data_IF_101707610360
#
_entry.id   IF_101707610360
#
_cell.length_a   1.000
_cell.length_b   1.000
_cell.length_c   1.000
_cell.angle_alpha   90.00
_cell.angle_beta   90.00
_cell.angle_gamma   90.00
#
_symmetry.space_group_name_H-M   'P 1'
#
loop_
_entity.id
_entity.type
_entity.pdbx_description
1 polymer ?
#
# COMPACT_ATOMS: atom_id res chain seq x y z
N UNK A 1 -18.37 -4.39 -32.66
CA UNK A 1 -17.94 -5.67 -32.30
C UNK A 1 -16.31 -5.76 -32.96
N UNK A 2 -15.13 -5.34 -32.01
CA UNK A 2 -13.72 -6.31 -32.87
C UNK A 2 -13.52 -7.46 -31.56
N UNK A 3 -13.20 -8.14 -32.55
CA UNK A 3 -13.16 -9.89 -32.76
C UNK A 3 -12.05 -9.77 -31.63
N UNK A 4 -12.27 -10.90 -29.80
CA UNK A 4 -11.30 -11.40 -29.25
C UNK A 4 -10.41 -12.68 -30.13
N UNK A 5 -9.03 -12.28 -29.94
CA UNK A 5 -8.32 -13.85 -30.62
C UNK A 5 -8.53 -14.70 -29.89
N UNK A 6 -9.07 -16.15 -30.74
CA UNK A 6 -9.77 -17.26 -30.69
C UNK A 6 -8.11 -17.63 -30.10
N UNK A 7 -7.99 -18.51 -28.81
CA UNK A 7 -7.18 -19.11 -28.00
C UNK A 7 -6.78 -18.92 -27.06
N UNK A 8 -7.03 -17.90 -25.70
CA UNK A 8 -6.80 -17.26 -24.78
C UNK A 8 -8.45 -18.12 -24.20
N UNK A 9 -8.15 -19.35 -23.50
CA UNK A 9 -8.60 -19.98 -22.57
C UNK A 9 -8.72 -18.88 -20.84
N UNK A 10 -9.32 -18.16 -21.26
CA UNK A 10 -9.86 -17.21 -20.25
C UNK A 10 -10.13 -18.41 -19.12
N UNK A 11 -9.48 -18.70 -18.21
CA UNK A 11 -10.13 -19.08 -16.77
C UNK A 11 -10.70 -18.51 -16.50
N UNK A 12 -11.79 -18.88 -16.36
CA UNK A 12 -13.04 -18.20 -15.29
C UNK A 12 -12.90 -18.31 -13.97
N UNK A 13 -11.49 -17.76 -13.60
CA UNK A 13 -11.27 -17.34 -12.47
C UNK A 13 -12.59 -16.67 -11.26
N UNK A 14 -13.69 -17.21 -10.29
CA UNK A 14 -14.28 -16.55 -9.88
C UNK A 14 -12.86 -15.94 -8.82
N UNK A 15 -12.99 -14.72 -9.02
CA UNK A 15 -12.17 -13.82 -8.39
C UNK A 15 -12.89 -13.47 -7.23
N UNK A 16 -12.05 -13.89 -6.11
CA UNK A 16 -12.39 -13.62 -4.42
C UNK A 16 -12.16 -12.38 -4.25
N UNK A 17 -11.03 -11.84 -4.64
CA UNK A 17 -10.57 -10.34 -4.47
C UNK A 17 -10.54 -9.68 -5.67
N UNK A 18 -10.46 -8.18 -5.50
CA UNK A 18 -10.23 -7.47 -6.97
C UNK A 18 -8.90 -7.24 -6.84
N UNK A 19 -8.08 -7.90 -7.37
CA UNK A 19 -6.31 -7.25 -7.68
C UNK A 19 -6.30 -5.83 -8.63
N UNK A 20 -5.17 -5.51 -8.04
CA UNK A 20 -4.75 -3.85 -9.07
C UNK A 20 -3.19 -3.93 -9.31
N UNK A 21 -3.13 -3.55 -10.34
CA UNK A 21 -1.97 -3.51 -10.86
C UNK A 21 -1.22 -2.14 -10.65
N UNK A 22 -0.07 -1.29 -10.24
CA UNK A 22 0.88 -0.31 -10.85
C UNK A 22 0.76 -0.49 -12.39
N UNK A 23 0.60 0.37 -13.02
CA UNK A 23 0.40 0.38 -14.50
C UNK A 23 1.76 0.99 -15.17
N UNK A 24 1.44 2.48 -14.67
CA UNK A 24 3.23 3.48 -14.64
C UNK A 24 3.48 4.31 -13.83
N UNK A 25 4.68 4.53 -13.66
CA UNK A 25 4.81 6.11 -12.71
C UNK A 25 5.18 6.97 -13.63
N UNK A 26 5.21 8.16 -13.61
CA UNK A 26 6.01 9.40 -14.58
C UNK A 26 5.71 10.41 -13.67
N UNK A 27 7.00 11.49 -14.15
CA UNK A 27 7.05 12.81 -13.90
C UNK A 27 5.52 13.82 -13.89
N UNK A 28 5.44 14.06 -13.83
CA UNK A 28 4.07 15.75 -13.71
C UNK A 28 4.29 15.88 -14.58
N UNK A 29 3.63 16.66 -15.60
CA UNK A 29 4.16 17.77 -17.06
C UNK A 29 4.47 18.73 -16.65
N UNK A 30 4.69 19.22 -15.11
CA UNK A 30 5.44 20.51 -15.08
C UNK A 30 6.89 20.43 -14.57
N UNK A 31 7.01 19.01 -14.18
CA UNK A 31 8.35 18.35 -13.57
C UNK A 31 8.91 18.19 -15.17
N UNK A 32 8.51 17.34 -16.01
CA UNK A 32 8.60 17.55 -17.36
C UNK A 32 9.51 18.54 -17.75
N UNK A 33 8.03 19.79 -17.91
CA UNK A 33 8.94 20.73 -18.70
C UNK A 33 10.06 21.52 -18.01
N UNK A 34 10.04 21.58 -16.59
CA UNK A 34 11.46 22.17 -16.25
C UNK A 34 12.80 21.04 -16.45
N UNK A 35 12.39 19.72 -16.35
CA UNK A 35 13.90 19.14 -17.22
C UNK A 35 13.45 18.95 -18.68
N UNK A 36 13.01 19.41 -19.54
CA UNK A 36 12.86 19.65 -20.78
C UNK A 36 13.87 21.24 -21.42
N UNK A 37 13.23 22.06 -20.25
CA UNK A 37 13.97 23.00 -20.19
C UNK A 37 15.31 23.48 -20.08
N UNK A 38 15.83 22.33 -19.11
CA UNK A 38 17.34 22.34 -18.49
C UNK A 38 17.85 21.47 -20.07
N UNK A 39 17.54 20.64 -20.56
CA UNK A 39 18.44 20.15 -21.33
C UNK A 39 18.48 21.09 -22.82
N UNK A 40 16.96 21.98 -22.71
CA UNK A 40 17.40 22.46 -24.28
C UNK A 40 18.18 24.01 -23.60
N UNK A 41 19.05 23.64 -22.46
CA UNK A 41 19.53 24.87 -22.32
C UNK A 41 21.16 25.06 -23.07
N UNK A 42 21.76 26.05 -23.58
CA UNK A 42 22.70 25.94 -24.50
C UNK A 42 24.40 25.19 -23.25
N UNK A 43 24.17 25.76 -22.31
CA UNK A 43 25.12 25.55 -20.87
C UNK A 43 24.99 23.72 -20.75
N UNK A 44 24.19 22.97 -21.08
CA UNK A 44 23.75 21.76 -20.41
C UNK A 44 24.39 21.03 -21.75
N UNK A 45 25.13 20.38 -21.50
CA UNK A 45 25.81 19.38 -22.04
C UNK A 45 25.60 17.40 -21.63
N UNK A 46 25.58 16.10 -22.32
CA UNK A 46 25.97 15.50 -21.97
C UNK A 46 27.51 15.18 -21.42
N UNK A 47 28.50 14.29 -20.32
CA UNK A 47 27.12 13.69 -19.28
C UNK A 47 26.53 14.44 -17.96
N UNK A 48 26.57 15.54 -18.04
CA UNK A 48 26.08 16.54 -17.07
C UNK A 48 24.48 16.32 -16.21
N UNK A 49 24.48 15.98 -14.99
CA UNK A 49 23.48 15.32 -14.54
C UNK A 49 22.15 16.29 -14.86
N UNK A 50 21.39 15.62 -14.85
CA UNK A 50 19.78 16.04 -15.06
C UNK A 50 19.20 16.65 -14.02
N UNK A 51 19.66 15.77 -13.04
CA UNK A 51 18.61 16.29 -11.68
C UNK A 51 19.93 16.92 -10.44
N UNK A 52 19.59 17.63 -9.85
CA UNK A 52 20.52 18.56 -9.30
C UNK A 52 19.58 18.56 -8.14
N UNK A 53 20.82 18.81 -6.73
CA UNK A 53 19.98 19.34 -5.59
C UNK A 53 19.21 20.50 -5.99
N UNK A 54 18.24 20.35 -4.51
CA UNK A 54 17.30 21.47 -4.85
C UNK A 54 16.06 21.73 -5.68
N UNK A 55 16.20 20.66 -6.62
CA UNK A 55 15.07 20.20 -7.56
C UNK A 55 14.37 19.62 -6.60
N UNK A 56 12.54 20.37 -7.19
CA UNK A 56 11.29 19.87 -6.65
C UNK A 56 10.70 18.86 -7.70
N UNK A 57 10.39 17.60 -7.78
CA UNK A 57 9.91 16.59 -9.03
C UNK A 57 8.31 16.21 -8.05
N UNK A 58 7.60 16.62 -8.83
CA UNK A 58 6.17 15.34 -9.03
C UNK A 58 6.49 14.13 -10.02
N UNK A 59 5.63 12.81 -8.92
CA UNK A 59 5.26 11.85 -9.48
C UNK A 59 3.84 11.75 -9.53
N UNK A 60 3.72 11.24 -10.86
CA UNK A 60 2.57 11.07 -10.67
C UNK A 60 2.02 9.17 -10.90
N UNK A 61 1.60 8.88 -10.01
CA UNK A 61 1.42 6.84 -10.58
C UNK A 61 0.15 6.71 -10.83
N UNK A 62 -0.16 5.81 -11.63
CA UNK A 62 -1.17 4.83 -12.18
C UNK A 62 -1.20 3.76 -11.74
N UNK A 63 -2.14 3.12 -10.59
CA UNK A 63 -2.92 2.32 -10.20
C UNK A 63 -4.36 1.80 -11.36
N UNK A 64 -4.18 0.56 -11.68
CA UNK A 64 -5.65 0.11 -12.11
C UNK A 64 -5.79 -1.11 -11.85
N UNK A 65 -7.31 -1.43 -10.93
CA UNK A 65 -8.00 -2.45 -10.36
C UNK A 65 -8.27 -3.34 -12.24
N UNK A 66 -7.20 -4.44 -12.22
CA UNK A 66 -7.34 -5.04 -13.48
C UNK A 66 -7.64 -6.62 -13.48
N UNK A 67 -8.22 -7.53 -12.42
CA UNK A 67 -8.09 -8.80 -12.61
C UNK A 67 -9.29 -9.15 -11.12
N UNK A 68 -10.09 -9.57 -11.20
CA UNK A 68 -11.08 -10.41 -10.49
C UNK A 68 -12.71 -10.07 -10.40
N UNK A 69 -12.56 -9.36 -9.21
CA UNK A 69 -14.42 -8.63 -8.92
C UNK A 69 -14.58 -7.08 -9.64
N UNK A 70 -15.78 -7.37 -9.72
CA UNK A 70 -16.63 -6.01 -10.48
C UNK A 70 -15.90 -4.41 -9.46
N UNK A 71 -16.19 -4.92 -7.99
CA UNK A 71 -16.08 -3.74 -6.95
C UNK A 71 -15.00 -4.28 -6.23
N UNK A 72 -14.14 -3.77 -5.41
CA UNK A 72 -13.16 -4.13 -4.18
C UNK A 72 -13.22 -3.42 -3.22
N UNK A 73 -13.13 -4.04 -2.34
CA UNK A 73 -12.48 -2.96 -1.24
C UNK A 73 -10.94 -2.62 -0.71
N UNK A 74 -11.10 -1.79 -0.26
CA UNK A 74 -9.49 -1.17 0.29
C UNK A 74 -8.45 -1.56 -0.61
N UNK A 75 -7.25 -1.74 -0.33
CA UNK A 75 -5.83 -2.06 -0.96
C UNK A 75 -5.42 -0.65 -0.80
N UNK A 76 -4.18 -0.69 -1.40
CA UNK A 76 -3.21 0.65 -1.19
C UNK A 76 -2.46 1.09 -2.61
N UNK A 77 -1.58 2.07 -2.51
CA UNK A 77 -0.47 2.21 -3.18
C UNK A 77 0.49 2.59 -2.88
N UNK A 78 1.83 2.27 -2.64
CA UNK A 78 3.00 3.03 -2.00
C UNK A 78 3.85 3.46 -2.89
N UNK A 79 4.99 4.85 -2.63
CA UNK A 79 5.73 5.18 -2.97
C UNK A 79 6.79 4.85 -1.99
N UNK A 80 8.09 3.89 -2.72
CA UNK A 80 9.21 3.76 -1.60
C UNK A 80 9.96 5.29 -1.73
N UNK A 81 10.39 6.03 -0.71
CA UNK A 81 11.01 7.08 -0.61
C UNK A 81 12.56 6.94 -0.46
N UNK A 82 13.16 6.71 -1.55
CA UNK A 82 15.01 6.18 -1.70
C UNK A 82 15.61 7.28 -1.02
N UNK A 83 16.84 7.34 -0.78
CA UNK A 83 17.63 7.91 -0.11
C UNK A 83 17.99 9.15 -1.03
N UNK A 84 18.14 10.66 -0.20
CA UNK A 84 18.20 11.83 -0.70
C UNK A 84 17.27 12.41 -1.70
N UNK A 85 16.10 11.73 -0.67
CA UNK A 85 15.19 12.66 -1.40
C UNK A 85 14.30 13.29 -0.22
N UNK A 86 13.35 14.26 0.23
CA UNK A 86 12.53 14.83 0.73
C UNK A 86 10.64 14.91 0.27
N UNK A 87 9.86 14.52 1.03
CA UNK A 87 8.86 14.59 0.63
C UNK A 87 8.02 15.66 0.98
N UNK A 88 7.69 16.86 -0.18
CA UNK A 88 7.39 17.95 0.07
C UNK A 88 5.93 18.05 -0.01
N UNK A 89 4.54 17.23 -0.51
CA UNK A 89 3.28 17.14 -1.02
C UNK A 89 2.85 15.11 -1.24
N UNK A 90 1.55 15.61 -1.19
CA UNK A 90 1.27 14.14 -1.39
C UNK A 90 -0.47 13.86 -1.80
N UNK A 91 -0.69 13.68 -2.92
CA UNK A 91 -2.50 13.32 -3.27
C UNK A 91 -2.78 12.47 -3.68
N UNK A 92 -3.94 12.33 -3.88
CA UNK A 92 -5.08 11.84 -4.59
C UNK A 92 -5.82 12.25 -5.91
N UNK A 93 -5.38 12.21 -7.13
CA UNK A 93 -5.88 12.68 -7.91
C UNK A 93 -7.14 12.27 -8.86
N UNK A 94 -7.71 13.26 -9.89
CA UNK A 94 -8.40 13.00 -11.00
C UNK A 94 -7.99 13.69 -12.01
N UNK A 95 -8.12 12.90 -13.30
CA UNK A 95 -8.15 13.71 -14.39
C UNK A 95 -8.90 15.64 -14.37
N UNK A 96 -8.09 16.50 -14.48
CA UNK A 96 -8.68 17.83 -14.53
C UNK A 96 -7.90 19.14 -14.64
N UNK A 97 -7.78 20.01 -14.27
CA UNK A 97 -6.52 21.33 -14.98
C UNK A 97 -6.80 22.42 -13.71
N UNK A 98 -7.66 21.78 -12.30
CA UNK A 98 -7.58 23.81 -11.69
C UNK A 98 -6.25 24.09 -11.27
N UNK A 99 -5.64 25.18 -11.93
CA UNK A 99 -4.53 25.58 -11.25
C UNK A 99 -3.84 26.01 -9.91
N UNK A 100 -4.98 26.04 -9.23
CA UNK A 100 -4.63 26.04 -7.41
C UNK A 100 -4.03 24.55 -6.65
N UNK A 101 -4.16 23.66 -7.80
CA UNK A 101 -3.78 22.41 -7.02
C UNK A 101 -2.27 22.36 -7.28
N UNK A 102 -1.75 22.75 -8.41
CA UNK A 102 0.04 23.08 -8.52
C UNK A 102 0.59 21.96 -9.11
N UNK A 103 -0.43 21.27 -9.87
CA UNK A 103 -0.04 19.97 -10.81
C UNK A 103 -1.32 20.38 -12.21
N UNK A 104 -0.36 20.27 -13.46
CA UNK A 104 -1.08 20.18 -14.73
C UNK A 104 -1.70 18.65 -14.80
N UNK A 105 -2.79 19.04 -16.12
CA UNK A 105 -3.63 17.95 -16.16
C UNK A 105 -4.26 16.78 -15.16
N UNK A 106 -4.50 17.81 -13.91
CA UNK A 106 -5.39 16.82 -12.56
C UNK A 106 -5.98 18.07 -12.00
N UNK A 107 -6.49 17.14 -11.14
CA UNK A 107 -6.94 17.93 -9.87
C UNK A 107 -6.87 17.05 -8.73
N UNK A 108 -6.32 17.64 -7.50
CA UNK A 108 -6.32 17.28 -6.41
C UNK A 108 -7.91 16.52 -5.82
N UNK A 109 -7.99 15.48 -5.53
CA UNK A 109 -9.62 15.08 -5.07
C UNK A 109 -9.43 15.01 -3.53
N UNK A 110 -10.47 14.72 -2.83
CA UNK A 110 -10.62 13.93 -1.54
C UNK A 110 -10.20 12.32 -1.64
N UNK A 111 -10.12 12.06 -1.03
CA UNK A 111 -9.98 10.31 -0.47
C UNK A 111 -11.08 9.56 -1.26
N UNK A 112 -11.26 8.31 -1.50
CA UNK A 112 -12.24 8.20 -1.78
C UNK A 112 -12.98 7.52 -0.55
N UNK A 113 -14.59 7.60 -0.34
CA UNK A 113 -14.67 7.36 0.61
C UNK A 113 -14.61 5.51 1.23
N UNK A 114 -15.01 4.92 2.12
CA UNK A 114 -15.36 3.58 2.41
C UNK A 114 -15.77 2.68 1.47
N UNK A 115 -15.72 1.66 0.93
CA UNK A 115 -16.25 0.86 0.05
C UNK A 115 -17.43 -0.24 1.19
N UNK A 116 -18.82 -0.68 0.93
CA UNK A 116 -19.49 -1.44 1.20
C UNK A 116 -19.25 -2.83 1.45
N UNK A 117 -18.94 -3.13 2.82
CA UNK A 117 -18.53 -4.35 3.45
C UNK A 117 -19.42 -4.91 4.20
N UNK A 118 -20.11 -6.29 4.19
CA UNK A 118 -20.75 -6.70 5.33
C UNK A 118 -19.46 -6.34 6.86
N UNK A 119 -20.24 -6.25 7.45
CA UNK A 119 -19.76 -6.03 9.43
C UNK A 119 -19.36 -7.31 9.53
N UNK A 120 -19.74 -8.58 9.42
CA UNK A 120 -19.00 -9.71 9.66
C UNK A 120 -18.32 -10.67 8.17
N UNK A 121 -17.41 -11.02 8.38
CA UNK A 121 -16.64 -11.99 7.75
C UNK A 121 -17.42 -13.99 7.50
N UNK A 122 -16.50 -14.51 7.00
CA UNK A 122 -17.12 -15.84 6.78
C UNK A 122 -15.89 -16.82 7.70
N UNK A 123 -15.80 -16.66 8.78
CA UNK A 123 -14.73 -17.15 10.22
C UNK A 123 -13.73 -15.92 10.78
N UNK A 124 -12.56 -16.47 11.42
CA UNK A 124 -12.23 -15.70 12.20
C UNK A 124 -11.83 -15.94 13.47
N UNK A 125 -11.51 -17.50 13.79
CA UNK A 125 -11.06 -17.79 15.28
C UNK A 125 -9.47 -17.60 15.34
N UNK A 126 -9.29 -17.62 16.68
CA UNK A 126 -7.71 -17.55 16.50
C UNK A 126 -7.35 -18.97 16.51
N UNK A 127 -5.85 -19.13 16.01
CA UNK A 127 -5.25 -20.05 16.10
C UNK A 127 -4.87 -20.59 17.51
N UNK A 128 -4.84 -20.00 18.70
CA UNK A 128 -5.02 -20.14 19.62
C UNK A 128 -5.76 -19.34 21.04
N UNK A 129 -5.99 -19.76 22.34
CA UNK A 129 -7.01 -18.94 23.08
C UNK A 129 -6.33 -17.37 23.03
N UNK A 130 -6.53 -16.19 22.74
CA UNK A 130 -6.42 -15.05 22.90
C UNK A 130 -7.10 -14.24 23.98
N UNK A 131 -8.10 -15.30 24.43
CA UNK A 131 -8.98 -14.27 25.62
C UNK A 131 -8.59 -13.82 26.78
N UNK A 132 -8.73 -12.36 26.52
CA UNK A 132 -8.48 -11.65 28.33
C UNK A 132 -6.89 -10.77 27.04
N UNK A 133 -7.04 -11.03 26.46
CA UNK A 133 -5.62 -9.84 25.67
C UNK A 133 -6.74 -8.58 25.29
N UNK A 134 -6.40 -7.12 25.57
CA UNK A 134 -7.10 -6.04 25.58
C UNK A 134 -6.22 -4.74 25.08
N UNK A 135 -6.56 -4.44 23.73
CA UNK A 135 -5.44 -3.45 23.14
C UNK A 135 -6.57 -1.94 23.39
N UNK A 136 -6.09 -1.37 23.45
CA UNK A 136 -6.30 0.40 23.48
C UNK A 136 -5.69 1.56 24.80
N UNK A 137 -6.26 2.53 24.33
CA UNK A 137 -7.37 3.16 24.08
C UNK A 137 -7.03 3.75 22.42
N UNK A 138 -7.34 3.28 21.48
CA UNK A 138 -7.03 3.71 19.99
C UNK A 138 -7.40 5.48 19.94
N UNK A 139 -6.83 6.04 19.07
CA UNK A 139 -7.27 7.35 18.75
C UNK A 139 -8.66 7.88 18.76
N UNK A 140 -9.52 6.92 18.67
CA UNK A 140 -10.72 7.57 19.11
C UNK A 140 -11.39 6.79 20.54
N UNK A 141 -10.36 6.54 21.37
CA UNK A 141 -10.37 6.39 23.40
C UNK A 141 -10.91 4.77 23.00
N UNK A 142 -11.06 4.10 22.06
CA UNK A 142 -11.10 2.83 22.00
C UNK A 142 -10.85 1.53 22.94
N UNK A 143 -11.12 1.27 23.92
CA UNK A 143 -10.23 -0.32 24.40
C UNK A 143 -11.03 -1.35 24.49
N UNK A 144 -10.25 -2.53 24.10
CA UNK A 144 -11.02 -3.75 23.84
C UNK A 144 -10.70 -4.92 23.96
N UNK A 145 -11.13 -6.09 24.25
CA UNK A 145 -10.64 -7.36 23.97
C UNK A 145 -10.03 -7.61 22.52
N UNK A 146 -9.61 -8.35 22.01
CA UNK A 146 -9.39 -8.48 20.52
C UNK A 146 -9.77 -9.77 20.19
N UNK A 147 -10.58 -10.51 20.64
CA UNK A 147 -11.35 -11.77 21.40
C UNK A 147 -12.60 -11.83 22.23
N UNK A 148 -13.58 -12.27 21.86
CA UNK A 148 -14.94 -12.56 23.06
C UNK A 148 -14.21 -13.89 24.03
N UNK A 149 -15.19 -14.37 24.64
CA UNK A 149 -14.92 -15.38 25.81
C UNK A 149 -15.25 -16.51 25.02
N UNK A 150 -15.69 -16.94 23.92
CA UNK A 150 -15.43 -18.11 23.14
C UNK A 150 -13.93 -18.26 22.08
N UNK A 151 -13.19 -17.40 22.51
CA UNK A 151 -12.33 -16.75 21.46
C UNK A 151 -12.48 -16.61 20.38
N UNK A 152 -13.51 -16.63 19.65
CA UNK A 152 -14.20 -15.78 18.34
C UNK A 152 -13.22 -13.81 18.16
N UNK A 153 -12.89 -13.83 16.92
CA UNK A 153 -12.46 -12.40 16.47
C UNK A 153 -13.30 -11.33 17.03
N UNK A 154 -13.04 -10.47 17.42
CA UNK A 154 -13.79 -8.61 17.90
C UNK A 154 -13.78 -8.18 16.38
N UNK A 155 -12.94 -7.96 15.85
CA UNK A 155 -12.44 -7.45 14.76
C UNK A 155 -14.12 -7.27 13.42
N UNK A 156 -13.73 -6.17 12.55
CA UNK A 156 -14.72 -6.47 11.43
C UNK A 156 -14.10 -6.15 10.39
N UNK A 157 -14.52 -6.56 9.24
CA UNK A 157 -13.90 -6.49 7.93
C UNK A 157 -13.76 -4.52 7.81
N UNK A 158 -15.20 -3.64 8.40
CA UNK A 158 -15.23 -2.06 8.22
C UNK A 158 -14.32 -1.85 8.80
N UNK A 159 -13.70 -2.35 10.02
CA UNK A 159 -12.62 -2.16 10.70
C UNK A 159 -11.40 -1.95 9.80
N UNK A 160 -11.12 -3.20 9.33
CA UNK A 160 -9.47 -3.92 8.92
C UNK A 160 -9.69 -2.76 7.83
N UNK A 161 -10.56 -2.62 6.59
CA UNK A 161 -10.46 -1.57 5.71
C UNK A 161 -10.99 0.09 5.73
N UNK A 162 -11.16 0.79 7.22
CA UNK A 162 -11.70 1.56 7.21
C UNK A 162 -10.55 3.09 8.03
N UNK A 163 -9.54 2.66 8.09
CA UNK A 163 -8.94 3.59 7.83
C UNK A 163 -7.83 3.78 6.33
N UNK A 164 -8.38 4.95 5.91
CA UNK A 164 -7.96 5.53 4.86
C UNK A 164 -7.37 6.85 4.70
N UNK A 165 -6.81 6.87 3.75
CA UNK A 165 -5.67 7.90 3.51
C UNK A 165 -4.54 8.20 2.90
N UNK A 166 -4.11 9.05 3.08
CA UNK A 166 -2.45 8.99 2.88
C UNK A 166 -1.47 8.81 4.09
N UNK A 167 -0.87 7.91 4.07
CA UNK A 167 0.21 7.49 5.37
C UNK A 167 1.70 7.90 4.70
N UNK A 168 2.75 8.24 5.94
CA UNK A 168 4.62 7.64 5.62
C UNK A 168 4.38 6.69 6.96
N UNK A 169 5.86 6.08 6.69
CA UNK A 169 6.12 5.58 7.93
C UNK A 169 7.84 5.80 7.94
N UNK A 170 8.21 6.09 8.62
CA UNK A 170 9.57 6.08 9.18
C UNK A 170 10.58 4.89 9.48
N UNK A 171 9.79 3.87 9.56
CA UNK A 171 9.98 2.49 10.70
C UNK A 171 11.07 1.52 9.04
N UNK A 172 12.12 1.21 9.44
CA UNK A 172 13.21 0.55 8.34
C UNK A 172 12.21 -0.64 7.94
N UNK A 173 11.55 -1.57 8.60
CA UNK A 173 10.62 -2.59 7.76
C UNK A 173 9.83 -2.62 7.00
N UNK A 174 9.04 -1.03 6.51
CA UNK A 174 8.52 -0.59 5.96
C UNK A 174 9.48 -0.15 4.66
N UNK A 175 10.64 -0.23 4.63
CA UNK A 175 11.63 0.26 3.35
C UNK A 175 11.48 -0.70 2.48
N UNK A 176 11.71 -0.27 0.79
CA UNK A 176 11.93 -1.47 -0.28
C UNK A 176 13.09 -2.35 -0.35
N UNK A 177 12.81 -3.51 -0.12
CA UNK A 177 14.01 -4.76 -0.11
C UNK A 177 14.42 -4.55 1.14
N UNK A 178 13.68 -4.51 2.55
CA UNK A 178 14.17 -4.16 3.34
C UNK A 178 13.88 -5.79 3.74
N UNK A 179 12.58 -6.74 3.32
CA UNK A 179 12.42 -8.39 3.44
C UNK A 179 13.59 -8.84 2.11
N UNK A 180 14.36 -10.02 2.81
CA UNK A 180 15.56 -10.41 2.37
C UNK A 180 14.63 -12.26 2.55
N UNK A 181 13.79 -12.47 3.10
CA UNK A 181 13.34 -13.90 3.46
C UNK A 181 13.20 -15.42 2.87
N UNK A 182 13.03 -14.58 1.51
CA UNK A 182 12.59 -15.28 0.05
C UNK A 182 11.42 -15.54 -0.27
N UNK A 183 10.88 -16.46 -0.96
CA UNK A 183 9.71 -16.66 -1.66
C UNK A 183 8.66 -16.56 -0.60
N UNK A 184 7.57 -16.53 -0.47
CA UNK A 184 5.95 -16.64 0.54
C UNK A 184 4.80 -16.92 -0.21
N UNK A 185 3.71 -17.67 -0.26
CA UNK A 185 2.70 -18.18 -0.56
C UNK A 185 1.49 -17.37 0.36
N UNK A 186 0.45 -16.68 -0.41
CA UNK A 186 -1.24 -16.86 0.11
C UNK A 186 -1.73 -17.64 -0.18
N UNK A 187 -3.32 -17.81 0.28
CA UNK A 187 -4.51 -18.16 0.43
C UNK A 187 -4.47 -18.90 -0.82
N UNK A 188 -4.24 -17.67 -2.02
CA UNK A 188 -4.51 -18.71 -3.61
C UNK A 188 -3.43 -19.57 -3.78
N UNK A 189 -2.52 -19.65 -3.00
CA UNK A 189 -0.94 -20.42 -3.55
C UNK A 189 -0.32 -19.87 -4.60
N UNK A 190 -0.57 -18.30 -4.88
CA UNK A 190 -0.05 -17.88 -5.42
C UNK A 190 1.78 -17.94 -4.64
N UNK A 191 2.71 -17.07 -5.52
CA UNK A 191 3.99 -16.86 -4.94
C UNK A 191 3.58 -15.21 -4.70
N UNK A 192 3.97 -14.55 -3.82
CA UNK A 192 3.82 -13.19 -2.78
C UNK A 192 4.83 -12.50 -3.80
N UNK A 193 5.10 -11.40 -4.57
CA UNK A 193 5.91 -10.71 -5.29
C UNK A 193 6.34 -11.70 -6.25
N UNK A 194 5.38 -11.92 -6.57
CA UNK A 194 6.18 -12.66 -8.20
C UNK A 194 5.70 -12.11 -9.14
N UNK A 195 5.12 -10.85 -9.25
CA UNK A 195 4.20 -9.82 -10.17
C UNK A 195 5.49 -8.51 -9.74
N UNK A 196 6.52 -9.09 -9.00
CA UNK A 196 7.26 -7.59 -8.71
C UNK A 196 8.87 -7.90 -9.37
N UNK A 197 9.85 -6.73 -9.03
CA UNK A 197 11.30 -6.78 -9.90
C UNK A 197 12.05 -7.89 -8.94
N UNK A 198 11.51 -7.99 -7.01
CA UNK A 198 11.89 -8.38 -6.13
C UNK A 198 11.53 -10.52 -6.47
N UNK A 199 10.80 -10.87 -7.05
CA UNK A 199 10.31 -11.87 -6.81
C UNK A 199 9.82 -12.42 -5.69
N UNK A 200 9.65 -11.40 -4.58
CA UNK A 200 8.98 -11.43 -3.12
C UNK A 200 8.38 -10.70 -1.96
N UNK A 201 7.82 -10.42 -1.36
CA UNK A 201 7.74 -9.40 -0.37
C UNK A 201 8.34 -8.47 -0.65
N UNK A 202 8.18 -7.03 -0.74
CA UNK A 202 8.61 -5.69 -0.74
C UNK A 202 9.46 -5.21 0.01
N UNK A 203 8.66 -5.56 1.18
CA UNK A 203 9.35 -4.86 2.71
C UNK A 203 8.87 -6.02 3.96
N UNK A 204 9.71 -5.75 4.89
CA UNK A 204 9.43 -6.76 6.21
C UNK A 204 7.97 -6.40 6.77
N UNK A 205 7.30 -5.34 6.67
CA UNK A 205 6.19 -5.17 7.36
C UNK A 205 5.14 -5.79 7.15
N UNK A 206 4.83 -5.85 5.56
CA UNK A 206 3.94 -6.39 4.90
C UNK A 206 3.66 -8.70 4.97
N UNK A 207 5.18 -8.70 5.05
CA UNK A 207 5.51 -9.94 5.22
C UNK A 207 5.14 -10.47 6.55
N UNK A 208 5.36 -9.65 7.77
CA UNK A 208 4.78 -10.01 9.06
C UNK A 208 3.41 -9.92 8.54
N UNK A 209 2.95 -9.00 8.36
CA UNK A 209 1.50 -8.63 8.47
C UNK A 209 0.99 -10.20 7.68
N UNK A 210 1.76 -10.42 6.54
CA UNK A 210 1.30 -11.53 5.67
C UNK A 210 1.01 -13.07 6.76
N UNK A 211 2.38 -12.97 7.37
CA UNK A 211 2.95 -14.43 8.28
C UNK A 211 1.88 -14.60 9.69
N UNK A 212 0.97 -13.01 9.88
CA UNK A 212 0.46 -13.28 10.83
C UNK A 212 -1.47 -13.35 10.69
N UNK A 213 -1.48 -13.07 9.16
CA UNK A 213 -3.11 -12.97 8.88
C UNK A 213 -3.47 -13.99 7.64
N UNK A 214 -2.62 -14.32 6.41
CA UNK A 214 -2.28 -14.49 5.48
C UNK A 214 -1.88 -15.52 4.82
N UNK A 215 -0.95 -16.09 5.30
CA UNK A 215 0.08 -16.79 4.48
C UNK A 215 -0.19 -17.85 4.40
N UNK A 216 -0.05 -18.95 3.42
CA UNK A 216 -0.48 -20.37 3.49
C UNK A 216 -0.10 -21.14 2.66
N UNK A 217 0.69 -22.15 2.67
CA UNK A 217 1.57 -23.05 1.69
C UNK A 217 2.45 -22.93 1.36
N UNK A 218 3.47 -21.66 2.21
CA UNK A 218 4.72 -21.43 1.79
C UNK A 218 5.21 -22.55 2.39
N UNK A 219 6.57 -23.29 1.53
CA UNK A 219 8.08 -23.73 1.87
C UNK A 219 9.19 -23.32 2.53
N UNK A 220 8.80 -21.60 3.25
CA UNK A 220 9.95 -21.36 3.79
C UNK A 220 10.05 -21.46 4.96
N UNK A 221 11.37 -22.14 5.28
CA UNK A 221 11.31 -22.53 6.62
C UNK A 221 11.56 -21.74 7.64
N UNK A 222 11.76 -20.29 7.47
CA UNK A 222 12.00 -19.40 8.56
C UNK A 222 10.34 -18.76 8.50
N UNK A 223 9.20 -19.15 7.98
CA UNK A 223 7.82 -19.16 8.15
C UNK A 223 6.94 -19.63 8.16
N UNK A 224 5.83 -19.98 9.19
CA UNK A 224 4.91 -20.72 9.38
C UNK A 224 4.10 -21.16 7.87
N UNK A 225 3.30 -22.27 7.67
CA UNK A 225 2.76 -22.73 6.71
C UNK A 225 1.55 -22.31 6.59
N UNK A 226 0.78 -22.35 7.67
CA UNK A 226 -0.39 -21.42 8.25
C UNK A 226 -0.49 -20.26 8.78
N UNK A 227 -1.20 -19.35 8.84
CA UNK A 227 -1.78 -18.24 9.62
C UNK A 227 -1.13 -18.21 11.07
N UNK A 228 -0.31 -17.27 11.99
CA UNK A 228 -0.23 -17.49 13.33
C UNK A 228 -1.08 -17.01 14.20
N UNK A 229 -1.88 -16.32 13.91
CA UNK A 229 -3.00 -15.70 14.50
C UNK A 229 -4.32 -15.71 14.02
N UNK A 230 -4.81 -16.21 12.85
CA UNK A 230 -5.79 -16.16 12.04
C UNK A 230 -6.26 -17.70 11.70
N UNK A 231 -7.02 -18.32 12.40
CA UNK A 231 -6.66 -20.08 12.21
C UNK A 231 -6.85 -20.61 10.92
N UNK A 232 -7.58 -19.49 10.11
CA UNK A 232 -7.54 -19.81 8.64
C UNK A 232 -7.39 -18.36 7.53
N UNK A 233 -6.72 -17.66 7.96
CA UNK A 233 -6.48 -16.48 6.93
C UNK A 233 -7.97 -15.96 6.28
N UNK A 234 -9.16 -15.97 7.17
CA UNK A 234 -10.57 -15.93 6.55
C UNK A 234 -11.42 -15.16 7.29
N UNK A 235 -11.83 -14.26 6.99
CA UNK A 235 -12.89 -13.55 7.63
C UNK A 235 -12.31 -12.51 7.93
N UNK A 236 -12.93 -12.10 9.74
CA UNK A 236 -11.99 -10.48 10.43
C UNK A 236 -10.63 -10.88 10.91
N UNK A 237 -9.82 -10.43 11.02
CA UNK A 237 -8.92 -10.68 12.32
C UNK A 237 -9.36 -9.92 14.00
N UNK A 238 -8.64 -10.32 14.90
CA UNK A 238 -8.75 -10.26 16.39
C UNK A 238 -9.20 -8.32 16.06
N UNK A 239 -9.61 -7.59 16.91
CA UNK A 239 -9.79 -6.14 16.89
C UNK A 239 -9.00 -5.49 16.94
N UNK A 240 -8.15 -4.22 16.81
CA UNK A 240 -7.96 -3.31 16.16
C UNK A 240 -6.66 -3.52 15.27
N UNK A 241 -6.20 -4.93 14.81
CA UNK A 241 -5.47 -6.01 14.13
C UNK A 241 -5.29 -5.83 12.55
N UNK A 242 -4.65 -6.48 12.01
CA UNK A 242 -4.96 -6.51 10.63
C UNK A 242 -5.38 -5.73 9.34
N UNK A 243 -4.96 -4.08 9.69
CA UNK A 243 -5.26 -3.41 9.27
C UNK A 243 -3.54 -3.26 8.08
N UNK A 244 -3.70 -2.53 6.72
CA UNK A 244 -2.41 -2.00 5.96
C UNK A 244 -1.80 -1.15 5.78
N UNK A 245 -2.59 0.18 7.14
CA UNK A 245 -1.96 1.03 7.22
C UNK A 245 -1.74 1.35 8.98
N UNK A 246 -1.89 0.29 10.01
CA UNK A 246 -1.86 0.31 11.40
C UNK A 246 -0.69 1.27 12.05
N UNK A 247 -1.43 2.05 12.62
CA UNK A 247 -0.53 3.02 13.13
C UNK A 247 -1.27 4.19 14.28
N UNK A 248 -0.38 4.97 14.89
CA UNK A 248 -0.85 5.86 16.01
C UNK A 248 -2.01 6.81 15.60
N UNK A 249 -2.30 7.13 14.68
CA UNK A 249 -3.78 7.36 13.63
C UNK A 249 -4.46 6.49 13.06
N UNK A 250 -4.69 6.00 13.17
CA UNK A 250 -5.90 4.51 12.73
C UNK A 250 -6.48 3.65 13.94
N UNK A 251 -7.58 3.56 13.78
CA UNK A 251 -8.48 3.08 14.20
C UNK A 251 -8.20 1.74 14.60
N UNK A 252 -7.49 1.07 13.44
CA UNK A 252 -6.85 -0.33 13.74
C UNK A 252 -5.33 -0.10 13.86
N UNK A 253 -5.10 0.43 15.13
CA UNK A 253 -3.37 0.93 15.64
C UNK A 253 -2.68 0.10 15.43
N UNK A 254 -2.77 -1.47 15.68
CA UNK A 254 -2.11 -1.98 16.34
C UNK A 254 -1.52 -3.42 15.12
N UNK A 255 -0.20 -3.82 15.28
CA UNK A 255 0.90 -4.69 14.23
C UNK A 255 0.90 -5.72 14.97
N UNK A 256 1.45 -6.67 13.61
CA UNK A 256 2.40 -7.65 14.54
C UNK A 256 3.60 -7.68 14.00
N UNK A 257 4.26 -8.11 14.80
CA UNK A 257 6.27 -7.72 14.86
C UNK A 257 6.18 -9.51 14.92
N UNK A 258 6.53 -9.86 13.61
CA UNK A 258 7.45 -11.35 13.42
C UNK A 258 8.58 -11.41 14.54
N UNK A 259 8.92 -10.51 14.95
CA UNK A 259 10.71 -10.75 15.00
C UNK A 259 10.67 -10.92 16.74
N UNK A 260 9.78 -10.05 17.49
CA UNK A 260 9.11 -10.39 18.94
C UNK A 260 8.66 -11.43 18.85
N UNK A 261 7.46 -11.65 18.18
CA UNK A 261 7.11 -13.15 18.30
C UNK A 261 8.25 -14.54 18.52
N UNK A 262 9.22 -14.40 17.44
CA UNK A 262 10.30 -15.78 17.38
C UNK A 262 11.13 -15.54 18.34
N UNK A 263 11.16 -13.83 19.08
CA UNK A 263 12.42 -14.07 20.23
C UNK A 263 11.38 -14.68 21.81
N UNK A 264 10.02 -14.75 21.62
CA UNK A 264 9.58 -16.03 22.13
C UNK A 264 9.82 -17.48 22.41
N UNK A 265 10.79 -17.53 21.19
CA UNK A 265 10.86 -19.46 20.86
C UNK A 265 9.92 -20.45 20.75
N UNK A 266 8.48 -19.84 19.83
CA UNK A 266 7.86 -20.87 19.42
C UNK A 266 7.86 -22.01 19.26
N UNK A 267 7.04 -22.72 20.02
CA UNK A 267 7.09 -24.05 19.67
C UNK A 267 6.19 -24.39 18.18
N UNK A 268 5.61 -25.22 18.10
CA UNK A 268 5.12 -25.41 16.65
C UNK A 268 3.79 -24.89 16.99
N UNK A 269 3.09 -24.84 18.63
CA UNK A 269 1.90 -24.30 18.84
C UNK A 269 2.43 -22.91 18.97
N UNK A 270 1.54 -21.54 18.66
CA UNK A 270 1.92 -20.69 19.41
C UNK A 270 1.40 -20.60 20.79
N UNK A 271 1.98 -20.12 21.39
CA UNK A 271 1.86 -19.41 23.04
C UNK A 271 0.67 -17.99 22.52
N UNK A 272 -0.28 -17.80 23.49
CA UNK A 272 -0.96 -16.62 23.83
C UNK A 272 -0.45 -15.76 24.46
N UNK A 273 0.71 -15.50 25.35
CA UNK A 273 1.57 -14.84 25.72
C UNK A 273 2.68 -14.27 24.97
N UNK A 274 3.27 -15.25 24.05
CA UNK A 274 3.73 -14.80 22.24
C UNK A 274 3.05 -14.12 21.47
N UNK A 275 2.12 -13.89 20.78
CA UNK A 275 1.28 -13.45 20.34
C UNK A 275 0.88 -12.41 21.01
N UNK A 276 0.53 -11.61 22.24
CA UNK A 276 0.17 -10.83 23.29
C UNK A 276 1.55 -10.04 22.64
N UNK A 277 2.87 -10.10 23.30
CA UNK A 277 3.65 -9.30 22.92
C UNK A 277 4.31 -8.98 21.51
N UNK A 278 3.93 -9.81 20.66
CA UNK A 278 4.09 -9.39 18.80
C UNK A 278 2.79 -8.60 18.68
N UNK A 279 2.30 -8.43 19.05
CA UNK A 279 0.87 -7.22 19.00
C UNK A 279 0.62 -6.65 19.55
N UNK A 280 1.56 -5.69 20.85
CA UNK A 280 1.89 -5.05 21.75
C UNK A 280 1.69 -3.79 21.09
N UNK A 281 2.12 -3.17 20.10
CA UNK A 281 2.93 -1.83 19.29
C UNK A 281 2.13 -1.68 18.69
N UNK A 282 2.14 -0.12 18.27
CA UNK A 282 1.34 0.73 17.17
C UNK A 282 2.17 0.59 16.44
N UNK A 283 1.19 0.14 15.25
CA UNK A 283 2.14 -0.06 14.02
C UNK A 283 2.69 1.45 13.29
N UNK A 284 3.65 1.30 12.03
CA UNK A 284 4.47 2.55 11.76
C UNK A 284 3.58 3.55 10.89
N UNK A 285 2.40 3.23 10.33
CA UNK A 285 1.93 4.34 9.54
C UNK A 285 1.49 5.82 10.26
N UNK A 286 2.39 6.53 9.83
CA UNK A 286 2.09 7.77 10.13
C UNK A 286 0.96 8.77 9.48
N UNK A 287 -0.31 9.31 9.68
CA UNK A 287 -1.43 9.78 8.69
C UNK A 287 -0.83 11.38 8.03
N UNK A 288 -1.27 11.46 6.81
CA UNK A 288 -0.82 12.73 6.60
C UNK A 288 -2.58 13.67 6.11
N UNK A 289 -2.30 14.63 6.66
CA UNK A 289 -3.70 15.36 6.91
C UNK A 289 -3.70 15.56 5.66
N UNK A 290 -5.02 15.08 4.94
CA UNK A 290 -5.77 15.29 3.49
C UNK A 290 -7.61 15.03 3.33
N UNK A 291 -7.73 15.63 2.86
CA UNK A 291 -9.24 15.57 2.31
C UNK A 291 -9.45 14.33 2.38
N UNK A 292 -11.04 14.06 2.92
CA UNK A 292 -11.69 12.59 2.65
C UNK A 292 -10.96 11.47 3.60
N UNK A 293 -9.88 11.52 3.76
CA UNK A 293 -9.19 10.78 5.10
C UNK A 293 -10.63 10.11 6.32
N UNK A 294 -10.42 8.81 6.34
CA UNK A 294 -11.13 8.08 7.38
C UNK A 294 -10.52 7.76 8.53
N UNK A 295 -10.86 7.72 9.48
CA UNK A 295 -10.33 6.88 11.06
C UNK A 295 -11.20 5.90 11.12
N UNK A 296 -10.65 4.24 11.24
CA UNK A 296 -11.94 3.02 11.39
C UNK A 296 -12.50 3.18 12.61
N UNK A 297 -14.11 3.47 12.50
CA UNK A 297 -14.91 3.90 13.47
C UNK A 297 -15.34 2.03 13.65
N UNK A 298 -15.42 1.55 14.50
CA UNK A 298 -15.31 -0.53 14.48
C UNK A 298 -15.42 -0.43 15.54
N UNK A 299 -17.02 -0.78 16.83
CA UNK A 299 -17.31 -0.94 17.74
C UNK A 299 -16.74 -2.62 18.37
N UNK A 300 -16.17 -2.89 18.97
CA UNK A 300 -15.57 -4.51 19.07
C UNK A 300 -16.59 -4.92 18.93
N UNK A 301 -17.07 -6.48 18.51
CA UNK A 301 -18.32 -6.88 18.53
C UNK A 301 -19.00 -7.51 16.95
N UNK A 302 -18.99 -9.06 16.91
CA UNK A 302 -19.35 -9.15 15.80
C UNK A 302 -20.65 -9.27 15.63
N UNK A 303 -21.58 -8.03 15.45
CA UNK A 303 -23.14 -8.08 15.96
C UNK A 303 -23.41 -7.26 14.45
N UNK A 304 -24.23 -8.33 13.58
CA UNK A 304 -24.32 -8.05 12.33
C UNK A 304 -25.82 -6.87 11.94
N UNK A 305 -26.51 -6.85 13.20
CA UNK A 305 -27.22 -5.95 13.50
C UNK A 305 -26.90 -4.51 13.23
N UNK A 306 -25.42 -4.42 14.00
CA UNK A 306 -24.75 -3.09 13.96
C UNK A 306 -24.25 -2.53 12.41
N UNK A 307 -24.61 -1.75 11.86
CA UNK A 307 -24.67 -1.25 10.51
C UNK A 307 -23.75 -1.81 9.42
N UNK A 308 -24.21 -2.49 8.39
CA UNK A 308 -22.86 -2.53 7.42
C UNK A 308 -21.91 -2.28 6.50
N UNK A 309 -21.86 -0.87 7.56
CA UNK A 309 -21.61 0.69 6.99
C UNK A 309 -20.84 1.09 8.27
N UNK A 310 -20.30 0.61 8.66
CA UNK A 310 -18.94 1.66 9.84
C UNK A 310 -18.27 2.83 9.17
N UNK A 311 -19.04 4.25 8.98
CA UNK A 311 -19.00 5.13 8.55
C UNK A 311 -17.58 5.64 9.31
N UNK A 312 -16.39 5.48 8.79
CA UNK A 312 -15.20 6.08 9.47
C UNK A 312 -15.69 7.70 10.18
N UNK A 313 -14.71 7.61 11.20
CA UNK A 313 -14.34 8.77 11.47
C UNK A 313 -13.57 9.81 10.28
N UNK A 314 -14.22 11.24 10.56
CA UNK A 314 -13.51 12.24 9.33
C UNK A 314 -12.36 12.48 9.96
N UNK A 315 -11.18 12.13 9.14
CA UNK A 315 -9.85 12.28 9.47
C UNK A 315 -9.12 13.46 8.46
N UNK A 316 -9.80 13.96 7.97
CA UNK A 316 -9.55 15.26 7.11
C UNK A 316 -8.60 15.85 7.64
N UNK A 317 -8.44 16.33 8.74
CA UNK A 317 -7.68 17.52 9.64
C UNK A 317 -6.86 16.38 10.46
N UNK A 318 -6.63 15.51 10.54
CA UNK A 318 -5.66 14.36 11.46
C UNK A 318 -4.56 14.30 11.09
N UNK A 319 -3.37 14.14 11.56
CA UNK A 319 -2.40 13.46 10.86
C UNK A 319 -1.05 14.91 10.84
N UNK A 320 0.45 14.51 10.16
CA UNK A 320 1.21 15.64 10.18
C UNK A 320 0.63 16.14 8.68
N UNK A 321 1.05 17.74 8.94
CA UNK A 321 0.39 18.99 7.94
C UNK A 321 1.34 18.98 6.67
N UNK A 322 1.52 18.70 5.47
CA UNK A 322 2.48 18.89 4.79
C UNK A 322 2.31 20.32 4.50
N UNK A 323 1.18 20.60 4.40
CA UNK A 323 0.60 22.34 4.36
C UNK A 323 1.46 23.33 4.84
N UNK A 324 2.11 23.03 6.32
CA UNK A 324 2.76 23.22 7.35
C UNK A 324 4.09 23.42 7.37
N UNK A 325 4.51 22.32 6.98
CA UNK A 325 6.80 21.67 7.01
C UNK A 325 6.27 20.39 6.28
N UNK A 326 7.52 20.30 5.47
CA UNK A 326 7.79 18.63 4.62
C UNK A 326 8.57 18.16 5.79
N UNK A 327 7.94 16.47 5.68
CA UNK A 327 8.95 15.37 5.85
C UNK A 327 10.38 15.62 5.83
N UNK A 328 11.01 15.07 7.15
CA UNK A 328 12.42 15.60 7.05
C UNK A 328 12.90 14.27 5.71
N UNK A 329 14.52 14.80 5.24
CA UNK A 329 15.00 14.13 4.01
C UNK A 329 15.10 12.99 4.36
N UNK A 330 15.38 11.92 3.57
CA UNK A 330 15.69 10.34 3.40
C UNK A 330 16.90 10.52 3.48
N UNK A 331 17.83 10.13 4.79
CA UNK A 331 19.40 9.91 4.69
C UNK A 331 19.82 8.64 4.97
N UNK A 332 18.78 7.67 5.37
CA UNK A 332 18.94 6.01 5.80
C UNK A 332 17.73 5.48 5.37
N UNK A 333 18.12 4.22 5.14
CA UNK A 333 16.94 3.41 4.79
C UNK A 333 16.98 2.28 6.12
N UNK A 334 17.96 2.46 6.98
CA UNK A 334 17.90 1.57 8.28
C UNK A 334 17.59 2.84 10.06
N UNK A 335 17.66 3.84 9.79
CA UNK A 335 17.21 4.83 10.62
C UNK A 335 15.59 4.53 10.68
N UNK A 336 14.90 5.31 12.00
CA UNK A 336 13.59 5.17 12.31
C UNK A 336 13.22 6.75 12.22
N UNK A 337 13.79 7.46 11.60
CA UNK A 337 13.04 9.30 11.79
C UNK A 337 13.20 9.77 10.66
N UNK A 338 13.50 9.26 9.14
CA UNK A 338 13.59 9.84 8.24
C UNK A 338 12.44 8.74 7.66
N UNK A 339 11.52 9.33 6.34
CA UNK A 339 10.64 8.35 6.15
C UNK A 339 11.06 7.58 4.92
N UNK A 340 11.14 6.67 4.90
CA UNK A 340 11.01 5.35 3.87
C UNK A 340 10.07 5.18 2.92
N UNK A 341 8.39 5.34 2.84
CA UNK A 341 7.18 4.77 2.60
C UNK A 341 6.04 6.06 2.33
N UNK A 342 5.73 6.23 1.65
CA UNK A 342 4.36 7.01 1.28
C UNK A 342 3.24 6.10 1.16
N UNK A 343 1.96 5.89 1.47
CA UNK A 343 0.87 5.00 1.54
C UNK A 343 -0.13 5.48 0.90
N UNK A 344 -0.86 5.26 -0.41
CA UNK A 344 -2.30 5.70 -0.16
C UNK A 344 -3.22 4.39 -0.02
N UNK A 345 -3.53 4.33 1.32
CA UNK A 345 -4.75 3.13 1.63
C UNK A 345 -6.52 3.52 1.08
N UNK A 346 -7.09 2.97 -0.11
CA UNK A 346 -7.62 3.41 -1.08
C UNK A 346 -9.49 2.64 0.10
N UNK A 347 -10.44 3.42 -0.60
CA UNK A 347 -11.20 3.11 -0.34
C UNK A 347 -12.19 1.95 -1.11
N UNK A 348 -13.54 2.41 -2.11
CA UNK A 348 -13.67 1.63 -2.67
C UNK A 348 -12.67 1.62 -4.66
N UNK A 349 -12.92 0.32 -4.69
CA UNK A 349 -12.02 0.10 -6.37
C UNK A 349 -12.82 -0.13 -6.89
N UNK A 350 -12.98 0.18 -8.08
CA UNK A 350 -13.72 -0.53 -9.52
C UNK A 350 -12.74 -0.99 -10.42
N UNK A 351 -13.76 -2.28 -11.25
CA UNK A 351 -13.04 -2.68 -12.25
C UNK A 351 -12.30 -1.76 -13.05
N UNK A 352 -11.55 -1.87 -13.55
CA UNK A 352 -10.63 -0.89 -14.69
C UNK A 352 -10.78 0.41 -14.95
N UNK A 353 -11.24 1.06 -13.89
CA UNK A 353 -11.00 2.12 -13.24
C UNK A 353 -9.90 2.31 -12.72
N UNK A 354 -9.47 3.77 -13.40
CA UNK A 354 -7.83 4.23 -12.79
C UNK A 354 -7.92 4.88 -11.40
N UNK A 355 -6.94 4.51 -10.66
CA UNK A 355 -6.75 5.54 -9.47
C UNK A 355 -5.41 6.27 -9.72
N UNK A 356 -5.09 7.25 -9.63
CA UNK A 356 -4.47 8.45 -9.78
C UNK A 356 -3.50 9.09 -8.42
N UNK A 357 -2.63 9.00 -8.02
CA UNK A 357 -1.77 9.25 -6.96
C UNK A 357 -0.55 10.35 -7.22
N UNK A 358 -0.13 11.07 -6.33
CA UNK A 358 0.89 11.76 -6.69
C UNK A 358 1.95 11.88 -5.39
N UNK A 359 2.86 12.56 -5.78
CA UNK A 359 3.95 12.79 -4.54
C UNK A 359 4.88 13.71 -4.95
N UNK A 360 5.16 14.95 -4.57
CA UNK A 360 6.33 15.83 -4.52
C UNK A 360 7.40 15.50 -3.58
N UNK A 361 8.65 15.41 -4.57
CA UNK A 361 9.46 15.14 -3.73
C UNK A 361 10.61 16.73 -3.84
N UNK A 362 11.69 16.88 -2.80
CA UNK A 362 12.66 17.61 -3.62
C UNK A 362 13.74 16.48 -3.01
N UNK A 363 14.81 16.75 -4.13
CA UNK A 363 16.31 15.93 -4.22
C UNK A 363 17.17 16.82 -3.56
N UNK A 364 17.68 16.25 -2.33
CA UNK A 364 18.27 16.81 -1.75
C UNK A 364 19.78 16.01 -1.86
N UNK A 365 19.90 15.05 -2.15
CA UNK A 365 21.32 14.48 -2.73
C UNK A 365 21.08 13.38 -3.68
N UNK A 366 21.33 13.91 -5.06
CA UNK A 366 21.40 13.49 -6.50
C UNK A 366 21.96 12.22 -6.49
N UNK A 367 23.03 12.03 -5.62
CA UNK A 367 23.93 10.81 -5.81
C UNK A 367 22.86 9.11 -5.19
N UNK A 368 22.68 10.04 -4.26
CA UNK A 368 21.77 8.68 -3.45
C UNK A 368 20.62 7.89 -3.94
N UNK A 369 19.92 8.98 -4.48
CA UNK A 369 18.82 8.29 -5.69
C UNK A 369 19.10 7.74 -6.81
N UNK A 370 20.49 7.78 -7.60
CA UNK A 370 20.93 7.18 -8.56
C UNK A 370 21.14 5.28 -8.39
N UNK A 371 20.88 4.36 -9.45
CA UNK A 371 20.59 3.01 -9.46
C UNK A 371 22.02 2.56 -10.06
N UNK A 372 22.39 1.66 -10.58
CA UNK A 372 23.86 1.12 -10.58
C UNK A 372 24.42 1.63 -12.02
N UNK A 373 22.81 2.39 -13.06
CA UNK A 373 23.26 2.43 -14.13
C UNK A 373 23.47 4.12 -13.76
N UNK A 374 23.72 4.79 -13.09
CA UNK A 374 23.67 6.37 -12.87
C UNK A 374 22.55 7.10 -12.94
N UNK A 375 21.28 6.15 -12.74
CA UNK A 375 19.92 6.33 -13.19
C UNK A 375 18.94 7.18 -12.25
N UNK A 376 18.13 7.57 -12.12
CA UNK A 376 16.73 7.61 -10.89
C UNK A 376 16.17 6.25 -11.03
N UNK A 377 16.05 5.60 -9.90
CA UNK A 377 15.00 4.64 -9.98
C UNK A 377 14.30 4.74 -8.67
N UNK A 378 12.88 5.22 -8.97
CA UNK A 378 11.70 4.97 -8.06
C UNK A 378 11.29 3.79 -8.45
N UNK A 379 10.45 3.61 -7.10
CA UNK A 379 9.51 1.98 -7.12
C UNK A 379 8.42 2.17 -6.12
N UNK A 380 7.38 1.95 -7.12
CA UNK A 380 6.17 1.96 -6.17
C UNK A 380 5.79 0.01 -6.61
N UNK A 381 4.87 0.22 -5.52
CA UNK A 381 3.64 -1.09 -5.22
C UNK A 381 2.12 -1.03 -4.90
N UNK A 382 1.56 -1.64 -5.48
CA UNK A 382 -0.38 -1.53 -5.59
C UNK A 382 -0.55 -2.83 -5.18
N UNK A 383 -1.79 -2.84 -4.33
CA UNK A 383 -2.75 -4.23 -4.32
C UNK A 383 -3.99 -3.74 -4.05
N UNK A 384 -4.51 -4.32 -4.55
CA UNK A 384 -6.68 -4.34 -4.75
C UNK A 384 -7.18 -4.34 -3.76
N UNK A 385 -7.08 -5.41 -2.46
CA UNK A 385 -7.58 -5.76 -1.35
C UNK A 385 -8.08 -7.24 -1.99
N UNK A 386 -9.68 -6.97 -0.80
CA UNK A 386 -10.91 -8.13 -0.94
C UNK A 386 -11.68 -8.01 -1.96
N UNK A 387 -12.77 -8.38 -2.76
CA UNK A 387 -14.28 -8.16 -3.48
C UNK A 387 -14.89 -7.18 -2.32
N UNK A 388 -15.66 -6.47 -3.14
CA UNK A 388 -16.98 -5.75 -2.51
C UNK A 388 -17.82 -6.57 -1.89
N UNK A 389 -18.58 -5.48 -0.80
CA UNK A 389 -19.57 -6.19 -0.33
C UNK A 389 -20.59 -6.68 -1.20
N UNK A 390 -21.39 -6.33 -2.16
CA UNK A 390 -21.79 -6.29 -3.65
C UNK A 390 -21.33 -7.72 -4.05
N UNK A 391 -20.14 -7.81 -4.28
CA UNK A 391 -19.55 -9.29 -5.02
C UNK A 391 -19.06 -10.33 -3.70
N UNK A 392 -19.74 -10.05 -2.87
CA UNK A 392 -19.55 -10.91 -1.57
C UNK A 392 -18.56 -11.25 -1.18
N UNK A 393 -17.49 -10.32 -0.89
CA UNK A 393 -16.46 -10.00 -0.02
C UNK A 393 -16.57 -10.01 1.33
N UNK A 394 -15.47 -11.07 2.27
CA UNK A 394 -15.73 -11.99 2.88
C UNK A 394 -14.52 -12.23 3.64
N UNK A 395 -13.34 -11.40 3.10
CA UNK A 395 -12.14 -11.65 4.00
C UNK A 395 -10.93 -10.75 4.00
N UNK A 396 -10.67 -10.54 4.88
CA UNK A 396 -9.40 -9.45 5.21
C UNK A 396 -8.40 -9.26 4.15
N UNK A 397 -7.69 -8.22 4.19
CA UNK A 397 -6.92 -8.19 2.75
C UNK A 397 -5.51 -8.90 2.86
N UNK A 398 -4.71 -8.93 3.71
CA UNK A 398 -3.96 -10.79 3.96
C UNK A 398 -4.37 -11.65 3.21
N UNK A 399 -5.53 -11.67 3.18
CA UNK A 399 -5.84 -13.48 2.80
C UNK A 399 -5.26 -13.52 0.98
N UNK A 400 -4.94 -12.71 0.27
CA UNK A 400 -4.75 -12.03 -1.01
C UNK A 400 -3.92 -11.52 -1.29
N UNK A 401 -2.81 -11.10 -0.40
CA UNK A 401 -2.38 -10.37 -0.53
C UNK A 401 -0.87 -10.88 -1.52
N UNK A 402 -0.85 -10.43 -3.29
CA UNK A 402 -0.06 -10.26 -3.51
C UNK A 402 -0.07 -8.69 -4.62
N UNK A 403 1.79 -8.21 -4.17
CA UNK A 403 1.50 -6.93 -4.42
C UNK A 403 1.96 -6.72 -5.64
N UNK A 404 1.67 -6.13 -6.84
CA UNK A 404 2.16 -5.66 -7.80
C UNK A 404 3.35 -4.16 -7.74
N UNK A 405 4.43 -4.36 -8.85
CA UNK A 405 5.27 -3.19 -8.67
C UNK A 405 5.70 -2.68 -9.89
N UNK A 406 5.92 -1.21 -9.89
CA UNK A 406 6.77 -0.88 -10.80
C UNK A 406 7.54 0.01 -10.53
N UNK A 407 8.95 -0.33 -11.59
CA UNK A 407 9.77 0.82 -11.32
C UNK A 407 9.65 1.86 -12.51
N UNK A 408 10.55 3.19 -12.05
CA UNK A 408 10.47 4.22 -13.03
C UNK A 408 11.85 4.55 -12.90
N UNK A 409 12.19 4.24 -13.95
CA UNK A 409 13.82 4.63 -14.53
C UNK A 409 13.78 5.87 -14.61
N UNK A 410 14.13 6.95 -13.89
CA UNK A 410 14.17 8.10 -14.62
C UNK A 410 14.96 8.51 -15.85
N UNK A 411 16.05 8.17 -16.97
CA UNK A 411 16.70 8.00 -17.72
C UNK A 411 15.75 8.34 -18.63
N UNK A 412 15.02 6.83 -18.86
CA UNK A 412 13.70 6.91 -19.42
C UNK A 412 12.37 7.81 -19.70
N UNK A 413 12.41 8.16 -18.23
CA UNK A 413 11.26 8.62 -17.84
C UNK A 413 11.24 10.66 -18.32
N UNK A 414 12.42 11.08 -18.56
CA UNK A 414 12.73 11.66 -18.08
C UNK A 414 12.53 11.94 -20.42
N UNK A 415 11.48 12.47 -21.02
CA UNK A 415 11.01 11.67 -22.27
C UNK A 415 12.39 12.39 -23.01
N UNK A 416 12.49 11.30 -24.33
CA UNK A 416 13.10 11.79 -25.29
C UNK A 416 11.25 11.33 -26.16
N UNK A 417 10.91 12.60 -26.47
CA UNK A 417 9.73 12.45 -27.61
C UNK A 417 9.88 11.24 -28.39
N UNK A 418 9.05 10.38 -28.18
CA UNK A 418 8.54 9.54 -29.69
C UNK A 418 8.64 10.26 -30.80
N UNK A 419 9.07 10.23 -31.99
CA UNK A 419 8.92 10.70 -33.01
C UNK A 419 7.53 10.62 -33.69
N UNK A 420 6.47 9.68 -33.34
CA UNK A 420 5.29 9.21 -33.28
C UNK A 420 4.37 9.03 -31.94
N UNK A 421 2.89 9.55 -31.99
CA UNK A 421 2.47 10.16 -30.94
C UNK A 421 1.47 8.34 -30.74
N UNK A 422 1.19 7.81 -31.96
CA UNK A 422 0.72 6.32 -31.80
C UNK A 422 0.91 5.79 -33.06
N UNK A 423 1.79 4.25 -32.72
CA UNK A 423 2.40 3.09 -33.34
C UNK A 423 1.50 2.38 -33.87
N UNK A 424 1.51 1.67 -35.05
CA UNK A 424 0.84 0.30 -35.48
C UNK A 424 1.84 -0.69 -35.79
N UNK A 425 1.24 -2.08 -36.03
CA UNK A 425 2.44 -3.15 -35.69
C UNK A 425 3.07 -3.11 -37.22
N UNK A 426 4.53 -3.16 -36.79
CA UNK A 426 5.47 -2.93 -37.88
C UNK A 426 5.69 -1.36 -38.72
N UNK A 427 5.51 -0.75 -37.43
CA UNK A 427 6.03 0.51 -37.26
C UNK A 427 7.02 0.85 -36.82
N UNK A 428 8.18 1.27 -37.60
CA UNK A 428 9.55 1.83 -37.15
C UNK A 428 9.22 3.25 -36.19
N UNK A 429 9.72 3.38 -35.41
CA UNK A 429 9.65 4.79 -34.69
C UNK A 429 10.73 4.60 -33.83
N UNK A 430 11.39 6.26 -33.59
CA UNK A 430 12.88 6.70 -32.76
C UNK A 430 12.03 7.61 -31.90
N UNK A 431 13.62 7.47 -30.30
CA UNK A 431 13.24 8.77 -29.40
C UNK A 431 14.13 9.87 -29.93
N UNK A 432 13.47 10.81 -29.89
CA UNK A 432 14.03 12.26 -30.61
C UNK A 432 15.35 12.16 -29.06
N UNK A 433 16.59 12.00 -29.94
CA UNK A 433 18.13 12.14 -28.92
C UNK A 433 17.98 13.92 -28.66
#
# INVERSE_FOLDING_TARGET
MPSLLPGLSTKTASGHNLDASAVYAYLDPDTQAMLDARINSPGWTPPASLLLAGDELGLVIKAVPDNGTAMGVGGYTTFYVPNGLQVLDAAYLVPGNDPSDGITGYDKAPMKGQALMPAVGAGGDATVSLTGIVRGPNILGVTSPIVDTANASLGTLPGVYGDIGIFYSTAPETAYGSYSGGTLSNNSGDLVGARTALGTPLNKWDAWQLAAYGIKGTTNPAYPSLPIIDGNGRGYGPWGLANVVAGPQSGYAWEFDLEKYRSCSPTLTPSKDCIDQATQDIGPWQRIKYPGSLIADDPPGNNPAVQPYGSGHDASNIGFDLTIGDLLPTESQTDSTSPKAVRWAFGQLTINTPEFVWVKVKVHNPSAVLGATGCPIWTVDTFGGDAGGVNSGKDHIWRYYDPNSVNLNGCLAVGKPATKDIVKVGDTFQYKV
#
